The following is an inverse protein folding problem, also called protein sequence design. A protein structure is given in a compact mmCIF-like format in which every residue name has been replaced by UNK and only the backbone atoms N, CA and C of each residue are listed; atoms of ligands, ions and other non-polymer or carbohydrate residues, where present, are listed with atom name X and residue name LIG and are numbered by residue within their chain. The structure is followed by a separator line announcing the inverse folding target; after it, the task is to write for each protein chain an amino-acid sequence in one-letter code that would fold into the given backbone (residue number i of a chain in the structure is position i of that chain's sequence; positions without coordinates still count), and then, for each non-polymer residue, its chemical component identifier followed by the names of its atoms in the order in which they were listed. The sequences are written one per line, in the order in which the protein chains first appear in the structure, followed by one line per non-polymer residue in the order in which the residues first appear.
data_IF_169440523078
#
_entry.id   IF_169440523078
#
_cell.length_a   1.000
_cell.length_b   1.000
_cell.length_c   1.000
_cell.angle_alpha   90.00
_cell.angle_beta   90.00
_cell.angle_gamma   90.00
#
_symmetry.space_group_name_H-M   'P 1'
#
loop_
_entity.id
_entity.type
_entity.pdbx_description
1 polymer ?
#
# COMPACT_ATOMS: atom_id res chain seq x y z
N UNK A 1 24.20 17.08 -3.14
CA UNK A 1 23.90 18.82 -2.89
C UNK A 1 22.32 18.83 -2.74
N UNK A 2 22.07 19.66 -1.67
CA UNK A 2 20.83 19.83 -1.47
C UNK A 2 20.02 21.00 -2.23
N UNK A 3 18.82 20.70 -2.34
CA UNK A 3 17.99 21.61 -3.60
C UNK A 3 17.27 22.98 -2.44
N UNK A 4 17.20 24.59 -3.19
CA UNK A 4 16.63 25.11 -2.59
C UNK A 4 14.98 24.91 -3.22
N UNK A 5 13.65 25.48 -2.13
CA UNK A 5 12.63 25.83 -2.62
C UNK A 5 12.32 26.95 -3.45
N UNK A 6 12.94 27.46 -4.51
CA UNK A 6 12.70 27.94 -5.87
C UNK A 6 13.33 27.27 -7.11
N UNK A 7 13.98 25.96 -7.08
CA UNK A 7 14.42 25.06 -8.15
C UNK A 7 13.34 24.42 -8.56
N UNK A 8 13.27 23.76 -10.09
CA UNK A 8 11.85 23.24 -10.24
C UNK A 8 11.82 21.23 -9.69
N UNK A 9 13.21 21.13 -9.40
CA UNK A 9 13.57 19.77 -8.64
C UNK A 9 13.09 19.33 -7.65
N UNK A 10 12.97 20.20 -6.69
CA UNK A 10 12.42 21.06 -5.76
C UNK A 10 10.77 21.16 -5.26
N UNK A 11 10.36 21.75 -6.44
CA UNK A 11 8.81 21.53 -6.57
C UNK A 11 8.22 20.29 -6.70
N UNK A 12 9.14 19.62 -7.74
CA UNK A 12 8.77 18.18 -8.43
C UNK A 12 8.63 17.32 -7.26
N UNK A 13 9.98 16.58 -6.89
CA UNK A 13 9.79 16.23 -5.47
C UNK A 13 8.84 16.05 -3.91
N UNK A 14 9.20 17.54 -4.02
CA UNK A 14 7.16 18.03 -2.77
C UNK A 14 6.02 17.86 -3.72
N UNK A 15 6.11 17.01 -4.76
CA UNK A 15 4.54 16.79 -5.15
C UNK A 15 4.03 15.34 -4.75
N UNK A 16 3.98 14.42 -3.47
CA UNK A 16 3.58 12.95 -3.44
C UNK A 16 2.27 12.77 -4.31
N UNK A 17 2.11 11.45 -4.57
CA UNK A 17 1.17 11.00 -5.43
C UNK A 17 -0.17 11.57 -4.50
N UNK A 18 -0.17 11.38 -3.09
CA UNK A 18 -1.77 11.91 -2.38
C UNK A 18 -1.17 13.35 -2.24
N UNK A 19 -2.06 14.15 -3.06
CA UNK A 19 -1.95 15.67 -3.00
C UNK A 19 -2.44 16.65 -2.08
N UNK A 20 -3.41 15.50 -1.28
CA UNK A 20 -3.97 16.00 0.66
C UNK A 20 -2.87 16.04 1.55
N UNK A 21 -1.78 15.85 1.56
CA UNK A 21 -0.44 16.26 2.03
C UNK A 21 0.35 17.50 1.17
N UNK A 22 0.45 18.29 1.89
CA UNK A 22 1.47 19.62 1.79
C UNK A 22 2.83 19.34 2.48
N UNK A 23 3.47 19.34 1.81
CA UNK A 23 5.50 19.33 2.10
C UNK A 23 6.27 20.43 1.47
N UNK A 24 6.81 20.94 2.26
CA UNK A 24 7.68 22.20 2.62
C UNK A 24 8.62 22.11 3.68
N UNK A 25 9.42 21.19 3.14
CA UNK A 25 10.93 20.81 3.74
C UNK A 25 11.81 21.91 3.63
N UNK A 26 12.92 21.98 4.45
CA UNK A 26 13.92 22.99 4.69
C UNK A 26 14.54 23.11 3.18
N UNK A 27 14.82 21.64 2.74
CA UNK A 27 15.78 21.49 1.17
C UNK A 27 15.18 19.76 0.44
N UNK A 28 15.47 19.98 -0.68
CA UNK A 28 15.20 18.31 -0.79
C UNK A 28 16.73 17.85 -1.08
N UNK A 29 17.12 16.58 -1.21
CA UNK A 29 18.19 15.91 -1.42
C UNK A 29 17.95 15.29 -2.74
N UNK A 30 18.19 15.32 -3.83
CA UNK A 30 17.92 13.95 -4.58
C UNK A 30 19.10 12.71 -4.75
N UNK A 31 18.08 11.34 -4.72
CA UNK A 31 19.81 10.42 -4.81
C UNK A 31 19.07 9.86 -5.97
N UNK A 32 20.15 9.66 -6.74
CA UNK A 32 20.66 9.24 -7.92
C UNK A 32 21.28 7.52 -7.40
N UNK A 33 22.40 7.44 -6.41
CA UNK A 33 22.99 6.51 -6.32
C UNK A 33 23.31 5.89 -4.68
N UNK A 34 23.89 4.49 -4.53
CA UNK A 34 23.58 4.63 -3.09
C UNK A 34 24.45 5.96 -2.31
N UNK A 35 25.76 5.84 -2.83
CA UNK A 35 26.72 6.91 -2.26
C UNK A 35 26.27 8.32 -2.23
N UNK A 36 25.29 8.79 -2.74
CA UNK A 36 25.26 10.20 -2.27
C UNK A 36 24.56 10.25 -1.08
N UNK A 37 23.78 9.21 -0.40
CA UNK A 37 23.14 9.25 0.78
C UNK A 37 24.03 9.61 1.96
N UNK A 38 25.28 8.96 2.27
CA UNK A 38 26.28 9.36 3.40
C UNK A 38 26.64 10.98 3.07
N UNK A 39 26.66 11.20 1.64
CA UNK A 39 27.07 12.42 1.51
C UNK A 39 26.19 13.47 1.76
N UNK A 40 25.18 13.32 1.30
CA UNK A 40 23.72 14.20 1.56
C UNK A 40 23.40 14.62 3.13
N UNK A 41 23.51 12.89 3.86
CA UNK A 41 23.60 13.46 5.33
C UNK A 41 24.57 14.37 6.03
N UNK A 42 25.77 14.53 5.47
CA UNK A 42 26.93 15.01 6.03
C UNK A 42 26.72 16.82 5.59
N UNK A 43 26.09 17.04 4.38
CA UNK A 43 25.58 18.20 3.86
C UNK A 43 24.51 18.60 5.11
N UNK A 44 23.60 17.72 5.37
CA UNK A 44 22.19 18.28 6.47
C UNK A 44 22.79 18.51 7.39
N UNK A 45 23.83 17.89 8.01
CA UNK A 45 24.59 17.90 9.25
C UNK A 45 25.30 19.23 9.42
N UNK A 46 25.97 19.90 8.20
CA UNK A 46 26.33 21.13 8.13
C UNK A 46 25.25 21.90 7.92
N UNK A 47 24.55 22.22 7.30
CA UNK A 47 23.20 22.92 7.19
C UNK A 47 22.24 23.07 8.72
N UNK A 48 22.35 22.03 9.32
CA UNK A 48 22.16 22.14 10.84
C UNK A 48 22.57 22.73 11.91
N UNK A 49 24.17 22.92 11.43
CA UNK A 49 24.90 23.32 11.99
C UNK A 49 25.08 24.85 11.70
N UNK A 50 24.78 25.21 10.98
CA UNK A 50 25.26 26.77 10.36
C UNK A 50 23.65 27.21 9.95
N UNK A 51 22.56 26.83 10.90
CA UNK A 51 21.38 27.08 10.92
C UNK A 51 20.77 27.53 12.59
N UNK A 52 21.43 26.74 13.01
CA UNK A 52 21.42 26.41 14.82
C UNK A 52 19.97 25.87 14.56
N UNK A 53 19.53 25.33 13.54
CA UNK A 53 18.51 24.69 13.51
C UNK A 53 18.55 22.67 13.70
N UNK A 54 17.93 22.30 14.49
CA UNK A 54 17.37 20.59 14.59
C UNK A 54 16.59 19.98 13.25
N UNK A 55 17.54 19.24 11.87
CA UNK A 55 16.64 18.88 11.17
C UNK A 55 16.60 17.54 11.14
N UNK A 56 15.89 16.89 10.58
CA UNK A 56 16.05 15.40 10.28
C UNK A 56 15.72 15.07 8.83
N UNK A 57 15.87 14.04 8.49
CA UNK A 57 15.96 13.29 6.60
C UNK A 57 14.93 12.59 6.78
N UNK A 58 13.73 12.62 5.77
CA UNK A 58 13.01 11.39 5.06
C UNK A 58 13.07 11.21 4.04
N UNK A 59 13.30 10.00 3.94
CA UNK A 59 13.29 9.17 2.42
C UNK A 59 12.21 9.33 2.08
N UNK A 60 11.60 9.33 0.40
CA UNK A 60 10.23 9.44 0.11
C UNK A 60 11.02 9.17 -2.07
N UNK A 61 10.01 8.39 -2.44
CA UNK A 61 10.56 8.02 -3.74
C UNK A 61 8.88 8.49 -4.11
N UNK A 62 7.17 7.77 -4.39
CA UNK A 62 6.58 8.14 -5.70
C UNK A 62 5.82 8.87 -4.19
N UNK A 63 5.54 8.98 -3.15
CA UNK A 63 4.72 9.83 -2.22
C UNK A 63 3.27 9.49 -2.01
N UNK A 64 3.22 7.61 -2.31
CA UNK A 64 1.85 7.32 -2.46
C UNK A 64 1.34 7.11 -0.97
N UNK A 65 2.47 7.03 0.16
CA UNK A 65 2.25 7.12 1.46
C UNK A 65 2.29 8.66 2.18
N UNK A 66 2.40 9.16 1.87
CA UNK A 66 2.55 10.38 2.46
C UNK A 66 1.06 11.00 3.12
N UNK A 67 1.80 10.75 4.24
CA UNK A 67 0.35 11.40 5.95
C UNK A 67 0.63 12.22 6.50
N UNK A 68 1.83 12.82 6.61
CA UNK A 68 2.13 13.48 7.66
C UNK A 68 2.72 15.05 6.90
N UNK A 69 2.11 16.27 7.33
CA UNK A 69 2.87 17.09 6.36
C UNK A 69 4.28 17.61 7.05
N UNK A 70 5.02 17.96 6.18
CA UNK A 70 6.47 17.93 6.23
C UNK A 70 6.86 19.50 5.56
N UNK A 71 7.70 19.95 6.71
CA UNK A 71 7.82 20.86 7.40
C UNK A 71 9.50 21.52 7.18
N UNK A 72 9.64 22.56 7.19
CA UNK A 72 11.08 23.19 7.40
C UNK A 72 11.89 22.45 8.39
N UNK A 73 12.00 21.50 9.45
CA UNK A 73 12.24 20.90 10.54
C UNK A 73 12.52 19.57 9.49
N UNK A 74 12.33 19.17 8.31
CA UNK A 74 13.01 18.35 7.49
C UNK A 74 14.01 18.42 5.99
N UNK A 75 14.13 17.70 5.82
CA UNK A 75 15.01 17.58 4.70
C UNK A 75 14.68 16.18 4.02
N UNK A 76 13.86 16.54 3.10
CA UNK A 76 13.62 15.41 2.09
C UNK A 76 14.75 14.49 0.83
N UNK A 77 15.12 13.14 1.33
CA UNK A 77 15.68 12.97 0.69
C UNK A 77 14.77 11.65 -0.71
N UNK A 78 15.02 12.45 -2.10
CA UNK A 78 14.01 11.91 -3.01
C UNK A 78 15.23 10.71 -3.55
N UNK A 79 14.79 9.94 -3.50
CA UNK A 79 14.80 8.27 -3.47
C UNK A 79 14.42 7.52 -4.58
N UNK A 80 13.39 8.64 -5.63
CA UNK A 80 12.45 8.38 -6.86
C UNK A 80 13.62 7.58 -8.44
N UNK A 81 15.25 8.36 -7.94
CA UNK A 81 15.83 7.90 -9.26
C UNK A 81 16.34 6.61 -8.37
N UNK A 82 16.53 5.68 -7.78
CA UNK A 82 17.24 4.76 -7.75
C UNK A 82 16.12 3.37 -7.45
N UNK A 83 15.71 2.70 -9.35
CA UNK A 83 14.65 2.78 -9.89
C UNK A 83 15.57 1.68 -10.56
N UNK A 84 16.87 1.02 -10.13
CA UNK A 84 17.25 -0.18 -11.08
C UNK A 84 16.13 -1.57 -10.21
N UNK A 85 16.13 -2.62 -11.12
CA UNK A 85 15.46 -3.60 -11.11
C UNK A 85 16.54 -5.10 -12.17
N UNK A 86 16.79 -6.08 -11.53
CA UNK A 86 17.40 -7.07 -11.66
C UNK A 86 16.70 -8.09 -11.04
N UNK A 87 16.40 -9.33 -12.02
CA UNK A 87 15.61 -10.73 -11.98
C UNK A 87 16.43 -11.52 -11.81
N UNK A 88 16.43 -12.59 -10.69
CA UNK A 88 17.34 -13.78 -10.56
C UNK A 88 16.15 -14.95 -10.93
N UNK A 89 15.70 -15.73 -12.04
CA UNK A 89 14.62 -16.06 -12.04
C UNK A 89 15.04 -17.73 -11.25
N UNK A 90 15.97 -17.75 -11.35
CA UNK A 90 16.76 -19.34 -10.84
C UNK A 90 16.89 -19.24 -9.17
N UNK A 91 16.73 -18.43 -8.34
CA UNK A 91 16.51 -17.85 -7.26
C UNK A 91 14.64 -17.39 -6.81
N UNK A 92 14.42 -17.10 -7.74
CA UNK A 92 13.11 -16.26 -7.91
C UNK A 92 12.98 -15.38 -6.58
N UNK A 93 13.89 -14.15 -6.94
CA UNK A 93 14.14 -12.92 -6.55
C UNK A 93 14.57 -11.74 -6.93
N UNK A 94 13.66 -10.64 -6.72
CA UNK A 94 14.11 -9.40 -7.43
C UNK A 94 14.81 -8.66 -6.70
N UNK A 95 16.01 -7.98 -6.86
CA UNK A 95 17.00 -6.53 -6.68
C UNK A 95 16.18 -5.75 -7.24
N UNK A 96 15.79 -4.42 -6.27
CA UNK A 96 15.39 -3.48 -6.54
C UNK A 96 15.82 -2.17 -5.91
N UNK A 97 16.13 -1.15 -6.53
CA UNK A 97 15.82 -0.13 -6.21
C UNK A 97 15.27 0.44 -5.12
N UNK A 98 15.52 1.27 -3.83
CA UNK A 98 13.72 1.77 -3.14
C UNK A 98 13.04 2.71 -4.00
N UNK A 99 13.39 3.41 -5.60
CA UNK A 99 12.43 4.00 -6.54
C UNK A 99 11.62 3.11 -7.02
N UNK A 100 12.22 2.24 -7.35
CA UNK A 100 11.73 1.10 -8.18
C UNK A 100 10.07 0.93 -7.79
N UNK A 101 9.13 0.73 -8.56
CA UNK A 101 8.11 1.35 -9.03
C UNK A 101 7.89 -0.29 -8.98
N UNK A 102 6.28 -1.18 -8.55
CA UNK A 102 5.48 -1.83 -8.82
C UNK A 102 5.56 -2.15 -10.17
N UNK A 103 5.10 -1.54 -11.10
CA UNK A 103 5.13 -1.90 -12.64
C UNK A 103 6.33 -2.08 -13.01
N UNK A 104 7.27 -1.74 -12.53
CA UNK A 104 8.47 -2.15 -13.30
C UNK A 104 9.25 -3.21 -12.73
N UNK A 105 9.15 -3.62 -11.31
CA UNK A 105 9.52 -4.88 -11.15
C UNK A 105 8.41 -6.13 -11.93
N UNK A 106 7.31 -5.72 -11.63
CA UNK A 106 6.35 -6.95 -12.38
C UNK A 106 6.46 -7.26 -13.93
N UNK A 107 6.57 -5.63 -14.56
CA UNK A 107 7.19 -6.08 -16.09
C UNK A 107 8.75 -7.13 -16.27
N UNK A 108 9.27 -6.86 -15.35
CA UNK A 108 10.46 -7.32 -15.75
C UNK A 108 10.45 -9.08 -15.37
N UNK A 109 9.48 -8.99 -13.59
CA UNK A 109 9.13 -10.59 -13.56
C UNK A 109 8.78 -11.54 -14.43
N UNK A 110 7.52 -11.19 -15.07
CA UNK A 110 6.84 -11.63 -16.01
C UNK A 110 7.25 -12.22 -17.35
N UNK A 111 8.23 -11.87 -17.81
CA UNK A 111 9.03 -12.29 -18.67
C UNK A 111 9.69 -13.80 -18.24
N UNK A 112 9.63 -13.98 -17.20
CA UNK A 112 10.37 -15.35 -16.24
C UNK A 112 8.88 -15.95 -15.49
N UNK A 113 7.73 -15.68 -16.06
CA UNK A 113 6.57 -16.29 -15.69
C UNK A 113 6.06 -15.65 -14.23
N UNK A 114 6.62 -14.53 -13.39
CA UNK A 114 6.84 -14.55 -12.20
C UNK A 114 6.14 -13.28 -11.72
N UNK A 115 5.66 -13.23 -10.89
CA UNK A 115 5.27 -11.75 -9.78
C UNK A 115 5.56 -11.22 -8.83
N UNK A 116 5.68 -10.10 -8.63
CA UNK A 116 6.18 -9.43 -7.32
C UNK A 116 4.64 -9.31 -6.33
N UNK A 117 4.59 -9.38 -4.78
CA UNK A 117 3.07 -8.89 -4.26
C UNK A 117 2.72 -7.72 -4.05
N UNK A 118 2.56 -7.22 -5.41
CA UNK A 118 1.87 -6.09 -5.53
C UNK A 118 0.69 -5.61 -5.34
N UNK A 119 0.55 -3.99 -4.86
CA UNK A 119 -0.91 -3.99 -4.38
C UNK A 119 -2.11 -3.29 -6.31
N UNK A 120 -2.89 -2.56 -5.92
CA UNK A 120 -3.72 -1.83 -6.86
C UNK A 120 -2.95 -0.86 -7.50
N UNK A 121 -2.65 -0.42 -7.31
CA UNK A 121 -1.44 1.11 -7.96
C UNK A 121 -0.49 0.95 -8.43
N UNK A 122 0.23 0.61 -9.62
CA UNK A 122 1.36 0.14 -10.23
C UNK A 122 2.09 1.44 -10.20
N UNK A 123 2.26 2.69 -10.13
CA UNK A 123 3.34 3.77 -9.46
C UNK A 123 3.46 3.42 -8.12
N UNK A 124 3.35 2.53 -7.19
CA UNK A 124 3.59 2.60 -6.06
C UNK A 124 5.10 2.33 -5.84
N UNK A 125 5.69 2.63 -5.20
CA UNK A 125 7.14 2.80 -4.82
C UNK A 125 7.06 0.92 -3.85
N UNK A 126 8.03 0.39 -4.22
CA UNK A 126 8.36 -1.32 -3.53
C UNK A 126 8.54 -0.80 -2.07
N UNK A 127 9.21 -0.03 -1.65
CA UNK A 127 10.24 0.11 -0.61
C UNK A 127 8.93 0.41 0.44
N UNK A 128 8.38 1.59 0.19
CA UNK A 128 7.42 2.28 1.23
C UNK A 128 6.25 1.52 1.37
N UNK A 129 5.89 0.43 0.39
CA UNK A 129 4.53 -0.18 0.20
C UNK A 129 4.99 -1.46 0.93
N UNK A 130 6.16 -2.00 0.80
CA UNK A 130 6.47 -3.12 1.53
C UNK A 130 6.95 -2.83 2.53
N UNK A 131 7.84 -1.98 3.48
CA UNK A 131 8.04 -1.75 4.82
C UNK A 131 6.49 -1.35 5.64
N UNK A 132 5.34 -0.98 5.24
CA UNK A 132 4.22 -0.33 5.52
C UNK A 132 3.50 -1.62 5.75
N UNK A 133 4.12 -3.29 5.39
CA UNK A 133 3.06 -4.76 5.20
C UNK A 133 3.16 -4.74 3.70
N UNK A 134 1.96 -3.77 2.80
CA UNK A 134 2.44 -4.26 1.59
C UNK A 134 1.26 -5.38 1.22
N UNK A 135 -0.21 -5.11 1.23
CA UNK A 135 -1.66 -5.72 0.69
C UNK A 135 -1.84 -6.23 -0.89
N UNK A 136 -1.43 -7.13 -1.27
CA UNK A 136 -1.55 -7.59 -2.75
C UNK A 136 -2.30 -8.49 -3.14
N UNK A 137 -2.48 -8.03 -4.63
CA UNK A 137 -3.67 -9.16 -4.99
C UNK A 137 -3.73 -10.61 -4.67
N UNK A 138 -1.95 -11.00 -4.65
CA UNK A 138 -2.03 -12.63 -4.17
C UNK A 138 -1.83 -12.77 -2.86
N UNK A 139 -1.83 -11.65 -1.63
CA UNK A 139 -2.56 -12.09 -0.38
C UNK A 139 -2.74 -13.46 -0.05
N UNK A 140 -3.77 -13.86 -0.59
CA UNK A 140 -4.00 -14.80 0.20
C UNK A 140 -3.10 -16.28 -0.43
N UNK A 141 -2.65 -16.64 -1.50
CA UNK A 141 -1.69 -17.30 -1.90
C UNK A 141 -0.60 -17.01 -1.06
N UNK A 142 0.59 -15.90 -0.94
CA UNK A 142 1.93 -15.59 -1.17
C UNK A 142 2.25 -15.20 -0.11
N UNK A 143 1.19 -14.21 0.59
CA UNK A 143 1.26 -13.22 1.85
C UNK A 143 1.37 -11.55 1.29
N UNK A 144 1.68 -11.29 2.75
CA UNK A 144 2.20 -9.71 2.86
C UNK A 144 3.08 -9.69 2.19
N UNK A 145 3.71 -8.44 1.47
CA UNK A 145 4.96 -7.81 0.91
C UNK A 145 5.86 -7.94 1.81
N UNK A 146 5.68 -7.94 3.15
CA UNK A 146 6.69 -7.58 4.26
C UNK A 146 7.42 -8.73 4.30
N UNK A 147 6.26 -10.00 4.13
CA UNK A 147 6.71 -11.18 4.37
C UNK A 147 7.81 -11.65 3.23
N UNK A 148 7.54 -11.31 1.93
CA UNK A 148 8.45 -11.27 1.03
C UNK A 148 10.12 -10.58 1.01
N UNK A 149 9.99 -10.42 1.91
CA UNK A 149 11.75 -9.21 1.98
C UNK A 149 12.50 -10.12 2.32
N UNK A 150 13.57 -10.91 1.58
CA UNK A 150 14.96 -11.30 1.81
C UNK A 150 16.04 -10.51 2.64
N UNK A 151 16.47 -9.29 1.88
CA UNK A 151 17.26 -7.78 2.57
C UNK A 151 16.96 -7.02 2.02
N UNK A 152 17.28 -6.14 3.16
CA UNK A 152 17.68 -4.45 3.08
C UNK A 152 18.82 -3.94 3.00
N UNK A 153 19.34 -3.24 1.76
CA UNK A 153 20.52 -2.35 1.67
C UNK A 153 20.52 -1.32 2.40
N UNK A 154 20.68 -0.55 3.17
CA UNK A 154 20.44 0.75 3.63
C UNK A 154 21.48 1.42 4.27
N UNK A 155 21.55 2.96 4.50
CA UNK A 155 21.87 3.81 5.10
C UNK A 155 22.00 3.96 6.71
N UNK A 156 22.62 3.86 7.62
CA UNK A 156 22.48 4.31 9.32
C UNK A 156 22.13 5.82 9.26
N UNK A 157 22.14 5.92 10.49
CA UNK A 157 22.11 7.48 11.08
C UNK A 157 23.51 8.18 11.10
N UNK A 158 24.15 7.70 10.91
CA UNK A 158 26.15 7.69 11.32
C UNK A 158 26.63 7.87 9.66
N UNK A 159 25.92 7.61 8.46
CA UNK A 159 25.85 7.37 7.44
C UNK A 159 26.78 6.40 7.11
N UNK A 160 27.11 5.22 7.99
CA UNK A 160 27.06 3.24 7.42
C UNK A 160 26.40 2.85 6.64
N UNK A 161 26.85 2.57 5.69
CA UNK A 161 26.01 1.12 4.65
C UNK A 161 26.15 -0.16 5.50
N UNK A 162 24.92 -0.43 5.39
CA UNK A 162 24.16 -1.99 6.00
C UNK A 162 23.88 -2.69 5.39
N UNK A 163 23.80 -3.87 5.82
CA UNK A 163 22.71 -5.05 4.98
C UNK A 163 21.91 -5.78 6.45
N UNK A 164 20.65 -5.75 6.10
CA UNK A 164 19.84 -5.76 7.28
C UNK A 164 19.26 -7.23 6.53
N UNK A 165 19.39 -8.52 6.79
CA UNK A 165 18.83 -9.83 6.93
C UNK A 165 19.20 -10.79 7.55
N UNK A 166 18.66 -12.05 7.65
CA UNK A 166 18.02 -13.16 9.04
C UNK A 166 19.89 -13.66 9.30
N UNK A 167 20.34 -13.86 8.11
CA UNK A 167 21.49 -14.47 8.39
C UNK A 167 22.54 -13.20 8.80
N UNK A 168 22.52 -12.16 8.67
CA UNK A 168 23.77 -10.74 9.24
C UNK A 168 24.22 -11.25 9.82
N UNK A 169 25.33 -11.09 10.07
CA UNK A 169 26.60 -11.36 11.48
C UNK A 169 26.35 -10.18 12.22
N UNK A 170 25.88 -9.25 12.00
CA UNK A 170 25.57 -8.48 13.45
C UNK A 170 24.15 -8.30 13.72
N UNK A 171 23.85 -8.25 14.70
CA UNK A 171 22.63 -8.52 15.82
C UNK A 171 21.47 -7.15 15.17
N UNK A 172 22.03 -5.87 15.34
CA UNK A 172 21.63 -4.97 14.58
C UNK A 172 20.69 -4.93 13.51
N UNK A 173 21.31 -5.84 12.58
CA UNK A 173 20.88 -5.98 11.11
C UNK A 173 20.21 -7.04 11.14
N UNK A 174 19.95 -8.08 11.89
CA UNK A 174 19.00 -8.57 12.04
C UNK A 174 17.98 -8.17 12.67
N UNK A 175 17.59 -7.78 13.61
CA UNK A 175 16.74 -6.98 14.29
C UNK A 175 16.43 -5.56 13.01
N UNK A 176 17.16 -4.88 12.71
CA UNK A 176 16.73 -4.18 11.41
C UNK A 176 15.72 -4.73 10.25
N UNK A 177 16.04 -6.21 9.86
CA UNK A 177 15.10 -6.67 8.90
C UNK A 177 13.67 -7.02 9.36
N UNK A 178 14.04 -7.29 11.08
CA UNK A 178 12.41 -7.72 11.28
C UNK A 178 11.97 -6.42 11.35
N UNK A 179 12.30 -5.07 11.62
CA UNK A 179 11.65 -4.10 11.90
C UNK A 179 11.36 -3.71 10.03
N UNK A 180 11.95 -3.58 9.18
CA UNK A 180 11.65 -3.73 7.97
C UNK A 180 10.52 -4.50 7.33
N UNK A 181 10.50 -5.44 8.21
CA UNK A 181 9.20 -6.13 7.41
C UNK A 181 7.78 -5.98 8.02
N UNK A 182 7.45 -4.54 8.21
CA UNK A 182 6.25 -4.14 8.43
C UNK A 182 5.90 -2.76 9.58
N UNK A 183 7.37 -2.57 10.12
CA UNK A 183 7.26 -1.60 11.13
C UNK A 183 7.58 -0.18 10.39
N UNK A 184 7.62 -0.17 9.28
CA UNK A 184 8.06 0.68 8.36
C UNK A 184 10.03 0.98 8.37
N UNK A 185 10.60 2.31 7.32
CA UNK A 185 11.68 2.11 7.38
C UNK A 185 12.73 2.61 8.97
N UNK A 186 13.90 1.97 9.13
CA UNK A 186 14.12 2.31 10.32
C UNK A 186 15.74 3.28 10.05
N UNK A 187 15.69 3.05 8.71
CA UNK A 187 17.29 3.66 8.48
C UNK A 187 16.78 3.76 6.75
N UNK A 188 17.71 4.27 5.86
CA UNK A 188 17.70 5.29 4.34
C UNK A 188 17.96 3.99 3.53
N UNK A 189 16.95 3.26 3.06
CA UNK A 189 16.93 1.95 2.36
C UNK A 189 17.43 2.78 1.00
N UNK A 190 17.88 1.64 0.08
CA UNK A 190 18.45 1.73 -0.83
C UNK A 190 18.11 0.62 -1.91
N UNK A 191 18.59 -0.56 -1.64
CA UNK A 191 18.15 -1.43 -2.35
C UNK A 191 17.31 -2.65 -1.33
N UNK A 192 16.32 -3.15 -2.36
CA UNK A 192 16.19 -4.56 -1.63
C UNK A 192 16.18 -5.65 -2.61
N UNK A 193 16.02 -6.59 -1.54
CA UNK A 193 15.94 -8.21 -2.41
C UNK A 193 14.22 -8.94 -1.64
N UNK A 194 13.49 -8.81 -2.80
CA UNK A 194 12.30 -9.62 -2.28
C UNK A 194 11.58 -11.07 -3.24
N UNK A 195 11.09 -11.96 -2.35
CA UNK A 195 10.35 -12.93 -2.76
C UNK A 195 10.05 -13.25 -4.45
N UNK A 196 9.70 -12.94 -5.84
CA UNK A 196 8.78 -13.13 -6.59
C UNK A 196 8.01 -15.00 -6.36
N UNK A 197 7.13 -14.57 -6.92
CA UNK A 197 6.22 -15.98 -7.02
C UNK A 197 5.21 -16.37 -8.51
N UNK A 198 5.48 -17.51 -8.59
CA UNK A 198 4.98 -18.51 -10.02
C UNK A 198 3.47 -17.62 -10.31
N UNK A 199 3.43 -17.24 -11.31
CA UNK A 199 1.75 -16.52 -11.98
C UNK A 199 1.98 -16.81 -13.16
N UNK A 200 1.98 -18.00 -13.66
CA UNK A 200 2.11 -18.80 -15.32
C UNK A 200 0.39 -18.85 -15.63
N UNK A 201 -0.60 -18.68 -14.63
CA UNK A 201 -1.64 -19.16 -15.15
C UNK A 201 -3.04 -18.46 -13.93
N UNK A 202 -2.31 -16.85 -14.62
CA UNK A 202 -2.71 -15.70 -14.20
C UNK A 202 -4.49 -15.36 -14.47
N UNK A 203 -5.77 -15.67 -13.61
CA UNK A 203 -6.66 -15.44 -14.03
C UNK A 203 -7.44 -13.84 -13.16
N UNK A 204 -7.96 -12.84 -13.70
CA UNK A 204 -8.50 -12.08 -12.66
C UNK A 204 -9.10 -11.32 -13.79
N UNK A 205 -10.15 -9.81 -12.99
CA UNK A 205 -11.21 -9.43 -13.84
C UNK A 205 -12.02 -8.64 -12.54
N UNK A 206 -12.54 -7.81 -13.24
CA UNK A 206 -13.58 -7.23 -12.49
C UNK A 206 -14.81 -6.58 -13.37
N UNK A 207 -15.95 -6.94 -11.81
CA UNK A 207 -17.51 -6.67 -12.21
C UNK A 207 -17.99 -5.56 -11.90
N UNK A 208 -18.70 -5.17 -13.12
CA UNK A 208 -19.44 -3.83 -12.84
C UNK A 208 -21.16 -4.43 -12.77
N UNK A 209 -22.09 -3.14 -11.80
CA UNK A 209 -23.15 -3.48 -11.67
C UNK A 209 -23.16 -2.11 -11.21
N UNK A 210 -24.83 -1.22 -11.66
CA UNK A 210 -25.61 -0.54 -11.14
C UNK A 210 -25.97 -0.62 -9.77
N UNK A 211 -25.58 0.15 -8.77
CA UNK A 211 -25.99 0.53 -7.38
C UNK A 211 -27.21 0.15 -7.40
N UNK A 212 -28.43 -0.41 -7.76
CA UNK A 212 -29.57 -1.23 -7.40
C UNK A 212 -29.72 -2.65 -7.32
N UNK A 213 -28.47 -3.09 -7.64
CA UNK A 213 -28.23 -4.32 -7.74
C UNK A 213 -27.19 -4.52 -6.25
N UNK A 214 -27.05 -3.80 -5.41
CA UNK A 214 -26.00 -3.65 -4.49
C UNK A 214 -26.81 -5.26 -3.50
N UNK A 215 -28.12 -5.49 -2.98
CA UNK A 215 -28.32 -6.61 -2.49
C UNK A 215 -28.58 -7.65 -2.64
N UNK A 216 -28.68 -7.95 -4.14
CA UNK A 216 -28.74 -9.10 -4.75
C UNK A 216 -27.23 -9.69 -4.89
N UNK A 217 -26.02 -8.65 -5.36
CA UNK A 217 -25.01 -9.27 -5.33
C UNK A 217 -23.92 -9.53 -4.17
N UNK A 218 -24.57 -8.75 -2.82
CA UNK A 218 -24.32 -8.51 -1.66
C UNK A 218 -24.61 -10.14 -1.07
N UNK A 219 -25.83 -10.75 -0.95
CA UNK A 219 -26.29 -11.92 -0.86
C UNK A 219 -25.65 -12.86 -1.41
N UNK A 220 -25.60 -12.72 -3.03
CA UNK A 220 -24.38 -14.05 -3.58
C UNK A 220 -23.47 -14.08 -3.29
N UNK A 221 -22.43 -13.02 -3.17
CA UNK A 221 -21.19 -13.12 -2.11
C UNK A 221 -21.20 -13.43 -1.10
N UNK A 222 -22.04 -12.85 -0.28
CA UNK A 222 -21.69 -13.27 1.44
C UNK A 222 -21.74 -14.86 1.51
N UNK A 223 -23.00 -15.42 0.67
CA UNK A 223 -23.22 -16.79 0.53
C UNK A 223 -21.81 -17.87 0.28
N UNK A 224 -20.99 -17.02 -0.87
CA UNK A 224 -20.04 -17.77 -1.75
C UNK A 224 -18.73 -17.22 -1.10
N UNK A 225 -18.71 -16.39 -0.37
CA UNK A 225 -17.06 -16.59 -0.50
C UNK A 225 -16.01 -17.20 0.38
N UNK A 226 -17.29 -17.84 1.61
CA UNK A 226 -16.50 -18.90 2.25
C UNK A 226 -16.12 -20.11 1.58
N UNK A 227 -16.41 -20.02 0.06
CA UNK A 227 -16.21 -21.52 -0.37
C UNK A 227 -14.88 -20.96 -1.49
N UNK A 228 -14.74 -19.75 -1.40
CA UNK A 228 -13.92 -19.25 -2.76
C UNK A 228 -12.17 -19.79 -2.24
N UNK A 229 -11.59 -20.58 -3.46
CA UNK A 229 -10.70 -21.67 -2.81
C UNK A 229 -9.37 -20.18 -2.57
N UNK A 230 -8.51 -21.62 -1.50
CA UNK A 230 -7.05 -20.61 -1.47
C UNK A 230 -6.00 -19.76 -2.19
N UNK A 231 -6.09 -19.07 -2.05
CA UNK A 231 -5.35 -18.48 -2.85
C UNK A 231 -5.94 -17.15 -3.77
N UNK A 232 -7.34 -17.50 -4.18
CA UNK A 232 -8.30 -16.09 -4.82
C UNK A 232 -8.71 -14.78 -3.80
N UNK A 233 -7.71 -13.92 -4.46
CA UNK A 233 -8.34 -12.60 -3.65
C UNK A 233 -9.63 -11.97 -4.25
N UNK A 234 -10.06 -11.04 -3.43
CA UNK A 234 -11.68 -10.79 -4.40
C UNK A 234 -11.87 -9.47 -3.23
N UNK A 235 -11.98 -8.50 -4.26
CA UNK A 235 -12.36 -7.29 -2.90
C UNK A 235 -13.89 -6.87 -3.70
N UNK A 236 -15.08 -6.47 -3.06
CA UNK A 236 -16.42 -6.09 -3.34
C UNK A 236 -16.11 -4.66 -2.48
N UNK A 237 -17.00 -3.94 -3.74
CA UNK A 237 -17.30 -2.21 -3.29
C UNK A 237 -18.38 -1.50 -4.01
N UNK A 238 -18.13 -0.65 -3.66
CA UNK A 238 -19.39 0.64 -4.48
C UNK A 238 -18.14 1.72 -4.67
N UNK A 239 -18.41 2.11 -5.78
CA UNK A 239 -17.40 3.02 -6.69
C UNK A 239 -18.54 4.11 -7.25
N UNK A 240 -17.99 5.34 -6.84
CA UNK A 240 -18.40 6.54 -8.06
C UNK A 240 -17.97 6.74 -8.85
N UNK A 241 -18.35 6.30 -10.04
CA UNK A 241 -17.32 6.27 -11.36
C UNK A 241 -17.51 7.71 -12.08
N UNK A 242 -16.30 8.03 -12.59
CA UNK A 242 -16.04 9.11 -13.10
C UNK A 242 -17.38 9.84 -14.59
N UNK A 243 -17.49 10.73 -14.97
CA UNK A 243 -18.26 11.11 -16.12
C UNK A 243 -17.51 10.57 -17.18
N UNK A 244 -16.72 9.62 -17.42
CA UNK A 244 -15.40 10.01 -18.31
C UNK A 244 -15.47 8.31 -18.75
N UNK A 245 -14.62 7.84 -20.07
CA UNK A 245 -13.84 6.67 -20.11
C UNK A 245 -13.01 6.22 -19.22
N UNK A 246 -12.83 4.89 -19.16
CA UNK A 246 -13.15 3.69 -20.10
C UNK A 246 -14.31 2.99 -19.54
N UNK A 247 -15.10 4.17 -18.24
CA UNK A 247 -16.47 3.17 -18.08
C UNK A 247 -17.09 3.24 -19.21
N UNK A 248 -17.98 1.70 -19.04
CA UNK A 248 -19.38 1.84 -19.24
C UNK A 248 -20.29 3.59 -19.25
N UNK A 249 -20.55 3.40 -20.70
CA UNK A 249 -21.75 4.78 -20.58
C UNK A 249 -22.73 4.69 -19.60
N UNK A 250 -23.38 3.58 -19.23
CA UNK A 250 -24.74 3.53 -18.05
C UNK A 250 -24.13 3.76 -16.80
N UNK A 251 -22.89 3.46 -16.29
CA UNK A 251 -22.33 3.64 -15.54
C UNK A 251 -21.61 5.24 -15.22
N UNK A 252 -21.39 5.87 -15.96
CA UNK A 252 -20.48 6.98 -15.66
C UNK A 252 -21.34 7.84 -14.89
N UNK A 253 -20.74 9.00 -14.36
CA UNK A 253 -21.38 9.51 -13.41
C UNK A 253 -22.11 8.99 -12.22
N UNK A 254 -22.31 7.96 -12.19
CA UNK A 254 -23.07 6.96 -11.40
C UNK A 254 -22.09 6.47 -10.17
N UNK A 255 -22.93 5.63 -9.05
CA UNK A 255 -22.61 4.73 -8.56
C UNK A 255 -22.80 3.34 -9.36
N UNK A 256 -21.35 2.64 -8.65
CA UNK A 256 -21.39 1.60 -9.55
C UNK A 256 -21.04 0.32 -7.61
N UNK A 257 -21.51 -1.20 -7.96
CA UNK A 257 -21.02 -2.25 -7.55
C UNK A 257 -19.78 -2.45 -8.34
N UNK A 258 -18.53 -3.04 -7.50
CA UNK A 258 -17.71 -3.67 -8.47
C UNK A 258 -16.85 -4.74 -7.59
N UNK A 259 -17.34 -5.87 -8.41
CA UNK A 259 -16.06 -7.20 -7.90
C UNK A 259 -14.96 -7.54 -8.52
N UNK A 260 -13.90 -7.06 -7.93
CA UNK A 260 -12.61 -7.48 -8.65
C UNK A 260 -12.18 -8.68 -8.03
N UNK A 261 -11.81 -9.80 -8.79
CA UNK A 261 -11.08 -11.06 -8.85
C UNK A 261 -9.66 -11.60 -9.16
N UNK A 262 -8.68 -12.08 -8.21
CA UNK A 262 -7.65 -12.61 -8.78
C UNK A 262 -7.19 -14.06 -8.24
N UNK A 263 -7.08 -15.07 -9.33
CA UNK A 263 -6.56 -15.99 -9.12
C UNK A 263 -5.73 -16.22 -9.57
N UNK A 264 -4.91 -16.71 -9.40
CA UNK A 264 -3.02 -16.60 -9.17
C UNK A 264 -2.79 -17.82 -10.18
N UNK A 265 -4.04 -19.05 -10.13
CA UNK A 265 -3.76 -20.56 -10.08
C UNK A 265 -4.49 -21.02 -11.23
N UNK A 266 -5.24 -20.32 -12.11
CA UNK A 266 -6.11 -20.50 -12.92
C UNK A 266 -7.73 -19.85 -12.94
N UNK A 267 -8.61 -20.74 -13.42
CA UNK A 267 -9.88 -20.25 -13.29
C UNK A 267 -10.90 -20.90 -12.84
N UNK A 268 -10.42 -21.73 -11.77
CA UNK A 268 -11.65 -22.90 -11.15
C UNK A 268 -11.89 -22.56 -10.00
N UNK A 269 -10.69 -22.00 -9.49
CA UNK A 269 -10.89 -21.61 -7.52
C UNK A 269 -11.74 -20.34 -7.58
N UNK A 270 -12.17 -19.63 -8.37
CA UNK A 270 -13.25 -18.66 -8.71
C UNK A 270 -14.29 -18.84 -8.63
N UNK A 271 -14.41 -20.02 -9.69
CA UNK A 271 -15.74 -19.84 -10.49
C UNK A 271 -17.03 -20.21 -9.79
N UNK A 272 -17.17 -20.68 -8.22
CA UNK A 272 -18.23 -20.73 -7.64
C UNK A 272 -18.98 -19.30 -7.43
N UNK A 273 -17.97 -18.35 -6.98
CA UNK A 273 -18.08 -17.22 -6.62
C UNK A 273 -18.59 -16.31 -7.94
N UNK A 274 -18.23 -16.38 -9.02
CA UNK A 274 -18.29 -15.47 -10.22
C UNK A 274 -20.02 -16.33 -10.60
N UNK A 275 -20.37 -17.91 -10.46
CA UNK A 275 -21.41 -18.18 -11.24
C UNK A 275 -22.28 -17.71 -10.40
N UNK A 276 -22.34 -17.39 -9.05
CA UNK A 276 -23.33 -16.88 -8.19
C UNK A 276 -23.91 -15.55 -8.05
N UNK A 277 -22.68 -14.85 -8.40
CA UNK A 277 -22.97 -13.35 -8.47
C UNK A 277 -23.17 -12.98 -9.68
N UNK A 278 -23.23 -13.54 -11.10
CA UNK A 278 -23.82 -13.57 -12.15
C UNK A 278 -25.52 -14.04 -12.04
N UNK A 279 -25.51 -14.93 -11.69
CA UNK A 279 -27.15 -14.96 -11.48
C UNK A 279 -27.91 -14.39 -10.79
N UNK A 280 -27.36 -14.10 -9.56
CA UNK A 280 -27.81 -12.44 -9.21
C UNK A 280 -28.05 -11.71 -9.16
N UNK A 281 -27.32 -10.79 -10.35
CA UNK A 281 -27.67 -9.88 -11.03
C UNK A 281 -26.68 -9.74 -12.38
N UNK A 282 -27.34 -9.79 -13.36
CA UNK A 282 -26.47 -9.36 -14.81
C UNK A 282 -25.46 -8.21 -14.67
N UNK A 283 -23.87 -8.56 -15.22
CA UNK A 283 -23.24 -7.27 -14.87
C UNK A 283 -22.97 -6.75 -15.68
N UNK A 284 -23.47 -5.08 -15.97
CA UNK A 284 -22.60 -4.38 -17.38
C UNK A 284 -21.42 -4.75 -17.63
N UNK A 285 -20.41 -4.51 -16.86
CA UNK A 285 -19.21 -4.96 -17.45
C UNK A 285 -18.70 -6.71 -16.74
N UNK A 286 -18.32 -7.01 -17.96
CA UNK A 286 -17.41 -8.30 -16.85
C UNK A 286 -16.33 -8.52 -17.94
N UNK A 287 -14.79 -8.37 -17.40
CA UNK A 287 -13.65 -8.23 -17.93
C UNK A 287 -12.82 -9.50 -17.71
N UNK A 288 -13.33 -10.40 -16.50
CA UNK A 288 -13.14 -11.92 -16.03
C UNK A 288 -12.46 -12.91 -17.19
N UNK A 289 -11.11 -13.11 -16.73
CA UNK A 289 -10.24 -13.49 -17.88
C UNK A 289 -8.60 -14.04 -17.26
N UNK A 290 -7.96 -13.95 -18.52
CA UNK A 290 -6.67 -14.74 -18.44
C UNK A 290 -5.64 -13.01 -18.75
N UNK A 291 -4.79 -12.64 -17.92
CA UNK A 291 -3.97 -11.67 -17.33
C UNK A 291 -2.88 -11.70 -17.08
N UNK A 292 -2.01 -10.37 -17.81
CA UNK A 292 -0.81 -10.40 -17.69
C UNK A 292 -0.88 -9.08 -16.48
N UNK A 293 0.12 -8.84 -15.83
CA UNK A 293 0.57 -8.22 -14.75
C UNK A 293 -0.22 -6.35 -14.83
N UNK A 294 -0.33 -6.32 -16.29
CA UNK A 294 -0.57 -4.75 -16.20
C UNK A 294 -2.27 -5.01 -16.50
N UNK A 295 -2.43 -6.03 -16.69
CA UNK A 295 -3.80 -6.56 -16.68
C UNK A 295 -4.38 -6.84 -14.90
N UNK A 296 -3.65 -7.57 -14.10
CA UNK A 296 -3.90 -7.80 -13.13
C UNK A 296 -3.94 -6.24 -12.33
N UNK A 297 -3.11 -5.15 -12.09
CA UNK A 297 -2.88 -4.20 -11.66
C UNK A 297 -4.33 -3.28 -12.12
N UNK A 298 -4.87 -3.64 -12.98
CA UNK A 298 -5.88 -2.53 -13.77
C UNK A 298 -7.33 -2.95 -12.77
N UNK A 299 -7.47 -4.15 -12.34
CA UNK A 299 -8.77 -4.58 -12.42
C UNK A 299 -9.35 -3.40 -10.95
N UNK A 300 -8.51 -3.03 -10.20
CA UNK A 300 -9.40 -1.82 -9.22
C UNK A 300 -9.59 -1.01 -9.41
N UNK A 301 -9.40 0.03 -10.83
CA UNK A 301 -9.87 1.14 -11.79
C UNK A 301 -9.03 2.06 -10.55
N UNK A 302 -7.80 1.92 -10.01
CA UNK A 302 -7.54 3.38 -9.40
C UNK A 302 -7.73 4.69 -10.30
N UNK A 303 -7.39 5.90 -9.55
CA UNK A 303 -6.91 7.11 -10.69
C UNK A 303 -5.55 6.84 -11.15
N UNK A 304 -4.83 6.74 -12.38
CA UNK A 304 -3.46 6.96 -12.91
C UNK A 304 -2.66 8.14 -12.39
N UNK A 305 -4.07 9.43 -11.58
CA UNK A 305 -2.79 10.37 -11.26
C UNK A 305 -2.89 10.71 -9.96
N UNK A 306 -2.17 11.80 -9.44
CA UNK A 306 -2.16 12.36 -8.03
C UNK A 306 -3.54 12.69 -7.75
N UNK A 307 -3.76 12.24 -6.38
CA UNK A 307 -5.28 12.78 -6.06
C UNK A 307 -5.41 13.47 -4.42
N UNK A 308 -6.30 14.20 -4.26
CA UNK A 308 -6.62 14.33 -2.55
C UNK A 308 -7.75 14.16 -1.65
N UNK A 309 -6.65 12.33 -1.60
CA UNK A 309 -7.30 11.47 -1.12
C UNK A 309 -7.42 11.43 0.66
N UNK A 310 -8.08 11.47 1.10
CA UNK A 310 -8.45 10.74 2.59
C UNK A 310 -8.54 9.76 2.94
N UNK A 311 -8.19 8.31 3.52
CA UNK A 311 -8.76 7.04 3.11
C UNK A 311 -8.61 6.29 4.98
N UNK A 312 -9.47 5.94 5.19
CA UNK A 312 -9.61 5.04 6.51
C UNK A 312 -9.83 3.33 5.88
N UNK A 313 -9.37 2.77 6.73
CA UNK A 313 -8.93 1.37 6.60
C UNK A 313 -9.40 0.81 7.79
N UNK A 314 -9.71 -0.59 7.69
CA UNK A 314 -9.60 -1.31 9.01
C UNK A 314 -9.44 -2.82 8.85
N UNK A 315 -8.96 -3.78 9.82
CA UNK A 315 -8.98 -5.34 9.77
C UNK A 315 -10.20 -5.70 10.05
N UNK A 316 -10.55 -6.22 9.60
CA UNK A 316 -11.83 -7.06 9.87
C UNK A 316 -11.96 -8.55 10.11
N UNK A 317 -12.53 -9.20 10.90
CA UNK A 317 -12.69 -10.34 11.06
C UNK A 317 -13.57 -11.87 10.42
N UNK A 318 -13.74 -12.84 10.70
CA UNK A 318 -14.62 -13.62 9.98
C UNK A 318 -16.17 -13.38 10.01
N UNK A 319 -16.70 -12.19 10.78
CA UNK A 319 -17.87 -12.03 10.83
C UNK A 319 -18.34 -10.85 9.54
N UNK A 320 -17.26 -10.42 8.99
CA UNK A 320 -17.25 -9.39 7.90
C UNK A 320 -18.63 -9.66 6.62
N UNK A 321 -18.60 -11.04 6.39
CA UNK A 321 -19.71 -10.93 5.04
C UNK A 321 -21.31 -11.19 5.52
N UNK A 322 -21.50 -10.52 6.94
CA UNK A 322 -22.84 -11.03 7.85
C UNK A 322 -23.13 -9.36 7.93
N UNK A 323 -21.97 -8.69 7.40
CA UNK A 323 -22.25 -7.12 7.67
C UNK A 323 -21.94 -6.33 6.56
N UNK A 324 -21.65 -6.90 5.27
CA UNK A 324 -20.96 -6.13 3.83
C UNK A 324 -21.94 -5.58 3.60
N UNK A 325 -22.99 -5.96 3.45
CA UNK A 325 -23.90 -5.29 2.92
C UNK A 325 -24.72 -3.40 3.41
N UNK A 326 -24.61 -3.69 4.53
CA UNK A 326 -24.72 -2.84 5.54
C UNK A 326 -24.18 -1.64 5.31
N UNK A 327 -22.45 -2.31 5.63
CA UNK A 327 -20.95 -1.54 5.24
C UNK A 327 -21.61 -0.49 4.08
N UNK A 328 -21.80 -2.13 2.98
CA UNK A 328 -21.21 -0.51 1.44
C UNK A 328 -22.25 0.41 1.39
N UNK A 329 -23.93 -0.06 2.05
CA UNK A 329 -24.94 0.43 1.86
C UNK A 329 -24.87 2.28 2.59
N UNK A 330 -23.53 2.34 3.18
CA UNK A 330 -23.45 4.02 4.10
C UNK A 330 -22.83 4.65 3.06
N UNK A 331 -21.89 4.09 1.89
CA UNK A 331 -21.47 4.61 0.76
C UNK A 331 -22.45 4.92 -0.59
N UNK A 332 -23.13 4.08 -0.98
CA UNK A 332 -24.28 3.95 -1.95
C UNK A 332 -24.53 5.34 -2.63
N UNK A 333 -25.42 6.19 -1.46
CA UNK A 333 -25.75 7.21 -2.14
C UNK A 333 -25.03 7.74 -3.14
N UNK A 334 -25.56 8.81 -4.23
CA UNK A 334 -25.02 9.45 -5.51
C UNK A 334 -24.55 11.09 -4.66
N UNK A 335 -24.58 11.24 -3.51
CA UNK A 335 -23.89 12.79 -3.02
C UNK A 335 -23.25 12.02 -1.57
N UNK A 336 -22.65 10.84 -1.41
CA UNK A 336 -22.21 9.97 -0.11
C UNK A 336 -20.43 10.72 -0.68
N UNK A 337 -20.04 11.43 0.70
CA UNK A 337 -18.76 11.47 1.03
C UNK A 337 -17.63 10.77 0.68
N UNK A 338 -17.96 9.35 0.92
CA UNK A 338 -16.86 8.26 0.49
C UNK A 338 -17.51 8.12 -1.06
N UNK A 339 -16.11 8.06 -1.80
CA UNK A 339 -16.11 7.86 -3.28
C UNK A 339 -15.94 6.50 -3.81
N UNK A 340 -14.93 5.64 -3.04
CA UNK A 340 -14.89 3.90 -2.93
C UNK A 340 -15.02 3.64 -1.49
N UNK A 341 -15.13 2.67 -1.40
CA UNK A 341 -15.57 1.51 -0.41
C UNK A 341 -15.61 -0.04 -0.47
N UNK A 342 -14.41 -0.88 -0.10
CA UNK A 342 -14.63 -2.08 -0.42
C UNK A 342 -14.35 -2.65 1.11
N UNK A 343 -14.76 -4.05 0.18
CA UNK A 343 -14.03 -5.00 1.27
C UNK A 343 -13.37 -6.27 0.77
N UNK A 344 -12.52 -6.12 1.43
CA UNK A 344 -10.99 -7.11 0.38
C UNK A 344 -11.39 -8.43 1.38
N UNK A 345 -11.03 -9.87 0.73
CA UNK A 345 -10.89 -11.17 1.47
C UNK A 345 -9.58 -11.42 1.27
N UNK A 346 -8.91 -11.57 2.76
CA UNK A 346 -7.35 -11.13 2.49
C UNK A 346 -6.79 -12.41 3.41
N UNK A 347 -7.41 -13.29 3.93
CA UNK A 347 -6.65 -14.59 4.88
C UNK A 347 -6.24 -15.42 3.76
N UNK A 348 -5.28 -15.49 4.34
CA UNK A 348 -3.98 -16.05 3.41
C UNK A 348 -2.98 -16.75 4.45
N UNK A 349 -2.23 -17.29 3.42
CA UNK A 349 -0.98 -18.62 3.82
C UNK A 349 -0.02 -17.39 4.99
N UNK A 350 0.20 -18.21 6.04
CA UNK A 350 1.18 -17.61 7.22
C UNK A 350 2.53 -16.85 6.64
N UNK A 351 3.14 -16.14 6.78
CA UNK A 351 4.92 -15.70 6.36
C UNK A 351 5.71 -16.95 6.83
N UNK A 352 6.42 -17.43 5.92
CA UNK A 352 7.71 -17.90 6.46
C UNK A 352 9.03 -17.00 6.80
N UNK A 353 9.21 -15.92 7.18
CA UNK A 353 9.75 -15.18 7.84
C UNK A 353 9.52 -14.34 9.13
N UNK A 354 9.86 -14.35 10.11
CA UNK A 354 9.45 -13.33 11.01
C UNK A 354 9.94 -11.85 10.73
N UNK A 355 8.81 -11.21 11.56
CA UNK A 355 8.90 -9.88 11.13
C UNK A 355 7.95 -8.79 11.95
N UNK A 356 7.81 -7.68 11.99
CA UNK A 356 6.83 -7.10 12.89
C UNK A 356 5.54 -7.14 12.37
N UNK A 357 5.35 -7.15 10.95
CA UNK A 357 3.94 -7.06 10.44
C UNK A 357 4.07 -8.08 9.02
N UNK A 358 3.91 -9.20 9.05
CA UNK A 358 4.15 -10.54 8.60
C UNK A 358 2.79 -11.01 7.69
N UNK A 359 1.93 -11.56 8.54
CA UNK A 359 0.73 -11.98 8.50
C UNK A 359 -0.35 -11.50 8.91
N UNK A 360 -1.58 -11.20 7.85
CA UNK A 360 -2.89 -10.54 8.32
C UNK A 360 -3.70 -10.67 9.46
N UNK A 361 -3.50 -9.52 10.15
CA UNK A 361 -4.13 -9.60 11.77
C UNK A 361 -5.77 -10.33 11.49
N UNK A 362 -6.43 -10.09 10.24
CA UNK A 362 -7.68 -10.57 9.81
C UNK A 362 -8.25 -11.09 9.08
N UNK A 363 -9.11 -11.90 8.77
CA UNK A 363 -9.62 -12.03 7.28
C UNK A 363 -10.19 -11.28 6.21
N UNK A 364 -10.13 -10.48 6.65
CA UNK A 364 -10.71 -8.98 5.57
C UNK A 364 -10.71 -8.02 5.54
N UNK A 365 -10.46 -6.80 5.19
CA UNK A 365 -10.23 -5.62 5.19
C UNK A 365 -11.48 -4.23 4.36
N UNK A 366 -11.72 -4.16 5.63
CA UNK A 366 -12.83 -2.39 5.18
C UNK A 366 -11.26 -1.09 4.76
N UNK A 367 -11.95 -0.68 3.41
CA UNK A 367 -11.09 0.79 3.28
C UNK A 367 -12.10 1.36 2.55
N UNK A 368 -12.39 2.80 3.03
CA UNK A 368 -13.00 3.32 2.68
C UNK A 368 -12.00 4.81 2.40
N UNK A 369 -12.47 5.80 1.00
CA UNK A 369 -11.51 6.94 0.51
C UNK A 369 -12.73 7.73 0.24
N UNK A 370 -12.07 9.30 0.68
CA UNK A 370 -13.06 10.27 0.46
C UNK A 370 -12.19 11.20 -0.42
N UNK A 371 -12.90 11.76 -1.33
CA UNK A 371 -12.02 12.86 -2.29
C UNK A 371 -11.79 14.22 -1.52
N UNK A 372 -10.91 15.54 -1.33
CA UNK A 372 -10.84 16.53 -0.95
C UNK A 372 -11.04 17.28 -2.52
N UNK A 373 -12.55 18.17 -2.73
CA UNK A 373 -12.46 18.61 -3.78
C UNK A 373 -13.99 18.52 -4.38
N UNK A 374 -14.14 17.27 -3.98
CA UNK A 374 -15.26 16.82 -3.89
C UNK A 374 -16.30 16.98 -2.87
N UNK A 375 -15.89 16.86 -1.27
CA UNK A 375 -16.15 16.93 -0.21
C UNK A 375 -15.21 17.29 0.99
N UNK A 376 -15.88 18.34 1.58
CA UNK A 376 -15.46 18.49 2.87
C UNK A 376 -14.37 17.48 3.36
N UNK A 377 -13.52 18.09 4.22
CA UNK A 377 -13.02 17.19 5.43
C UNK A 377 -14.32 16.80 6.06
N UNK A 378 -14.81 17.54 6.76
CA UNK A 378 -16.15 17.28 7.86
C UNK A 378 -16.66 16.15 7.16
N UNK A 379 -17.27 16.11 6.35
CA UNK A 379 -18.39 15.53 5.28
C UNK A 379 -17.37 13.87 4.88
N UNK A 380 -16.29 13.88 4.69
CA UNK A 380 -15.89 12.94 4.47
C UNK A 380 -15.61 11.95 5.98
N UNK A 381 -14.53 12.83 7.15
CA UNK A 381 -15.13 12.45 8.81
C UNK A 381 -16.33 11.78 9.16
N UNK A 382 -17.40 12.30 8.71
CA UNK A 382 -18.66 11.71 8.90
C UNK A 382 -18.93 10.90 8.55
N UNK A 383 -18.69 10.55 7.22
CA UNK A 383 -18.82 9.21 5.62
C UNK A 383 -18.15 8.12 6.72
N UNK A 384 -16.61 8.52 7.10
CA UNK A 384 -16.15 7.34 7.81
C UNK A 384 -16.65 6.93 9.46
N UNK A 385 -17.52 8.11 9.94
CA UNK A 385 -17.99 7.64 11.00
C UNK A 385 -19.50 6.74 10.96
N UNK A 386 -19.84 6.87 9.62
CA UNK A 386 -21.07 6.06 9.67
C UNK A 386 -20.32 4.58 8.88
N UNK A 387 -19.38 4.28 8.37
CA UNK A 387 -19.19 3.11 8.16
C UNK A 387 -18.36 2.36 9.53
N UNK A 388 -17.61 2.99 10.50
CA UNK A 388 -17.11 2.62 11.65
C UNK A 388 -18.67 2.13 12.72
N UNK A 389 -19.39 3.02 12.34
CA UNK A 389 -20.80 2.17 13.30
C UNK A 389 -21.38 0.70 12.79
N UNK A 390 -20.97 0.85 11.94
CA UNK A 390 -21.49 -0.20 10.89
C UNK A 390 -20.20 -1.70 11.35
N UNK A 391 -19.03 -1.60 11.33
CA UNK A 391 -17.62 -1.94 10.80
C UNK A 391 -17.34 -2.72 12.52
N UNK A 392 -17.39 -1.82 13.52
CA UNK A 392 -17.29 -2.02 14.41
C UNK A 392 -17.80 -3.46 15.09
N UNK A 393 -18.51 -4.61 14.39
CA UNK A 393 -18.99 -5.12 15.03
C UNK A 393 -18.08 -6.71 14.43
N UNK A 394 -16.97 -6.02 13.81
CA UNK A 394 -15.65 -7.50 13.13
C UNK A 394 -14.49 -6.65 13.21
N UNK A 395 -14.51 -5.60 14.11
CA UNK A 395 -13.34 -4.77 14.24
C UNK A 395 -12.16 -6.09 14.98
N UNK A 396 -10.69 -6.17 14.03
CA UNK A 396 -10.15 -6.25 15.06
C UNK A 396 -8.95 -6.16 15.99
N UNK A 397 -9.77 -4.17 16.08
CA UNK A 397 -8.76 -3.54 16.99
C UNK A 397 -7.79 -3.11 16.00
N UNK A 398 -7.02 -3.45 14.58
CA UNK A 398 -5.55 -3.05 14.00
C UNK A 398 -6.18 -2.29 12.45
N UNK A 399 -5.13 -1.59 12.29
CA UNK A 399 -5.17 -0.51 10.80
C UNK A 399 -4.24 -1.00 9.93
N UNK A 400 -4.61 -1.72 8.82
CA UNK A 400 -3.65 -1.80 7.71
C UNK A 400 -2.97 -0.30 7.46
N UNK A 401 -1.44 -0.22 7.91
CA UNK A 401 -0.21 0.75 8.22
C UNK A 401 -0.53 1.31 6.45
N UNK A 402 -0.35 0.41 5.21
CA UNK A 402 0.15 1.02 3.89
C UNK A 402 -1.14 1.66 3.67
N UNK A 403 -2.37 1.36 4.06
CA UNK A 403 -4.19 1.74 3.24
C UNK A 403 -4.56 3.10 3.55
N UNK A 404 -4.05 3.63 4.88
CA UNK A 404 -4.48 5.11 5.40
C UNK A 404 -3.91 5.93 4.62
N UNK A 405 -4.59 6.38 3.80
CA UNK A 405 -4.00 7.70 2.79
C UNK A 405 -4.20 8.99 3.54
N UNK A 406 -3.88 10.07 3.17
CA UNK A 406 -3.19 11.05 3.83
C UNK A 406 -2.86 11.40 5.27
N UNK A 407 -3.95 12.25 6.01
CA UNK A 407 -3.87 12.50 7.46
C UNK A 407 -4.37 11.18 8.40
N UNK A 408 -4.92 10.43 7.69
CA UNK A 408 -5.37 9.14 8.10
C UNK A 408 -4.82 8.57 9.07
N UNK A 409 -5.27 8.09 10.81
CA UNK A 409 -4.76 7.68 11.72
C UNK A 409 -4.15 6.39 11.40
N UNK A 410 -2.89 5.77 11.87
CA UNK A 410 -2.53 4.63 11.98
C UNK A 410 -1.79 3.99 13.48
N UNK A 411 -2.28 4.80 14.22
CA UNK A 411 -2.07 4.65 15.88
C UNK A 411 -2.54 3.45 16.46
N UNK A 412 -3.17 2.65 15.81
CA UNK A 412 -3.45 1.04 15.71
C UNK A 412 -2.65 0.04 14.75
N UNK A 413 -1.76 0.53 13.93
CA UNK A 413 -1.46 -0.09 12.95
C UNK A 413 -0.21 -1.24 13.87
N UNK A 414 0.21 -1.45 14.58
CA UNK A 414 0.70 -2.58 15.33
C UNK A 414 0.58 -2.36 16.42
N UNK A 415 1.16 -3.79 17.19
CA UNK A 415 0.75 -3.80 18.82
C UNK A 415 2.02 -3.08 19.45
N UNK A 416 1.49 -2.98 20.47
CA UNK A 416 2.23 -2.03 21.60
C UNK A 416 3.60 -2.37 21.76
N UNK A 417 4.00 -3.88 22.60
CA UNK A 417 4.93 -4.21 22.30
C UNK A 417 5.76 -4.22 20.60
N UNK A 418 5.20 -4.33 19.53
CA UNK A 418 5.97 -4.79 18.02
C UNK A 418 6.30 -3.15 17.93
N UNK A 419 5.66 -2.00 18.77
CA UNK A 419 5.98 -0.40 18.71
C UNK A 419 7.39 -0.27 19.35
N UNK A 420 6.87 -0.56 20.58
CA UNK A 420 8.45 -0.91 21.26
C UNK A 420 9.75 -1.36 20.96
N UNK A 421 9.37 -2.63 20.92
CA UNK A 421 10.99 -3.04 19.67
C UNK A 421 10.78 -2.55 18.71
N UNK A 422 10.42 -1.89 17.61
CA UNK A 422 10.94 -1.32 16.69
C UNK A 422 11.55 0.46 16.63
N UNK A 423 10.26 0.81 17.92
CA UNK A 423 11.40 1.84 18.26
C UNK A 423 12.63 1.74 18.87
N UNK A 424 13.11 0.52 19.65
CA UNK A 424 14.67 0.47 20.10
C UNK A 424 15.61 -0.15 19.04
N UNK A 425 14.72 -0.56 17.87
CA UNK A 425 15.75 -0.83 16.88
C UNK A 425 16.14 0.38 15.95
N UNK A 426 15.04 1.10 15.79
CA UNK A 426 15.11 2.82 15.34
C UNK A 426 15.80 3.55 15.91
N UNK A 427 16.19 3.65 17.38
CA UNK A 427 17.12 4.31 17.96
C UNK A 427 18.08 3.45 18.20
N UNK A 428 18.88 2.59 18.12
CA UNK A 428 20.01 1.79 18.19
C UNK A 428 20.45 2.37 16.18
N UNK A 429 19.75 2.07 15.48
CA UNK A 429 20.18 2.41 13.94
C UNK A 429 20.50 3.93 13.30
N UNK A 430 19.77 5.04 14.56
CA UNK A 430 20.03 6.21 14.24
C UNK A 430 19.79 6.69 16.31
N UNK A 431 21.11 6.53 16.53
CA UNK A 431 21.44 7.05 18.03
C UNK A 431 21.32 8.41 18.07
N UNK A 432 21.58 9.40 16.90
CA UNK A 432 21.20 10.86 17.18
C UNK A 432 20.41 11.65 16.30
N UNK A 433 19.67 10.87 16.06
CA UNK A 433 18.21 11.38 15.59
C UNK A 433 18.33 11.85 14.84
N UNK A 434 19.17 11.68 13.78
CA UNK A 434 18.80 12.35 12.29
C UNK A 434 17.84 12.13 10.69
N UNK A 435 17.00 10.83 11.28
CA UNK A 435 15.84 9.97 10.90
C UNK A 435 14.60 10.48 11.01
N UNK A 436 13.99 10.64 10.46
CA UNK A 436 12.38 10.60 10.61
C UNK A 436 11.89 9.12 10.63
N UNK A 437 11.56 9.42 11.72
CA UNK A 437 10.52 8.05 12.31
C UNK A 437 9.25 7.95 10.99
N UNK A 438 9.36 6.49 11.10
CA UNK A 438 8.12 6.07 10.21
C UNK A 438 6.81 6.41 11.15
N UNK A 439 5.50 6.65 10.39
CA UNK A 439 4.33 7.42 11.11
C UNK A 439 3.78 5.86 11.23
N UNK A 440 4.07 5.03 11.68
CA UNK A 440 4.04 3.64 12.20
C UNK A 440 4.54 3.69 13.61
N UNK A 441 5.79 4.25 13.95
CA UNK A 441 6.47 4.70 15.23
C UNK A 441 6.01 5.66 15.53
N UNK A 442 5.80 6.69 14.78
CA UNK A 442 5.56 8.08 15.47
C UNK A 442 4.40 7.79 16.88
N UNK A 443 4.55 8.78 17.98
CA UNK A 443 4.26 9.04 19.26
C UNK A 443 2.46 9.18 19.35
#
# INVERSE_FOLDING_TARGET
MLIDSGADAYAAATRPHNSSTTQRPARVAPIGEPDDIPAALDEVAALARSTGRRLSVVPQATGHGAGAEVDEGVVLFDTSALDAVTIDPGTRVATVGAGATWAAVNAAAERHGLLGPAGSAPSVSVAGYTFGGGIGWLVRRDGLASGALHAVHYVDGSGRSRVAADDAPDQLDRDAIWAFRGAGGVGIAHTLELDLFPATDLHAGALLWPASALPQVMAAWSSAIGGVGDGVSTSIGVLHIPPAPPFPDELRGRVAVHLAIADPNGSTAAASLLDAVRAAAPPVGDDWGPKDAAGLAGIHLDPPTATPAIGDARWLDAATPDIAESLLSTAVADDAPIVMMEIRHVAGAPSRRDGAVVTPPGGFIYHGVGALGRSTRAEIDAGFARARAVWSAADTGRVPGSWVEGSGSVASALPADVVERARAVADAVDPDRRLGRSRLLAP
#
